data_IF_002281637930
#
_entry.id   IF_002281637930
#
_cell.length_a   1.000
_cell.length_b   1.000
_cell.length_c   1.000
_cell.angle_alpha   90.00
_cell.angle_beta   90.00
_cell.angle_gamma   90.00
#
_symmetry.space_group_name_H-M   'P 1'
#
loop_
_entity.id
_entity.type
_entity.pdbx_description
1 polymer ?
#
# COMPACT_ATOMS: atom_id res chain seq x y z
N UNK A 1 16.61 13.30 51.12
CA UNK A 1 16.40 12.47 50.10
C UNK A 1 15.38 11.08 49.62
N UNK A 2 13.81 11.74 49.88
CA UNK A 2 12.70 10.77 49.58
C UNK A 2 11.98 11.14 48.97
N UNK A 3 11.72 11.26 47.59
CA UNK A 3 11.09 11.53 46.96
C UNK A 3 11.22 11.07 45.37
N UNK A 4 11.72 9.79 45.60
CA UNK A 4 11.42 8.85 44.87
C UNK A 4 9.93 7.82 44.95
N UNK A 5 8.79 8.63 44.54
CA UNK A 5 7.05 7.98 44.03
C UNK A 5 7.50 6.75 42.70
N UNK A 6 7.79 5.79 43.29
CA UNK A 6 7.78 4.72 42.39
C UNK A 6 5.64 4.98 41.59
N UNK A 7 5.56 5.61 40.63
CA UNK A 7 4.39 5.61 40.12
C UNK A 7 4.12 4.06 39.47
N UNK A 8 3.71 3.33 40.19
CA UNK A 8 3.59 2.07 40.14
C UNK A 8 2.38 2.12 39.13
N UNK A 9 2.23 1.56 38.42
CA UNK A 9 0.77 1.80 37.23
C UNK A 9 0.35 0.81 37.57
N UNK A 10 -1.02 0.89 37.92
CA UNK A 10 -2.46 -0.06 38.26
C UNK A 10 -2.48 -0.99 36.85
N UNK A 11 -2.88 -2.28 37.80
CA UNK A 11 -3.60 -3.15 36.36
C UNK A 11 -4.20 -3.08 35.42
N UNK A 12 -5.24 -1.87 35.69
CA UNK A 12 -5.80 -1.32 34.30
C UNK A 12 -4.97 -0.52 33.68
N UNK A 13 -4.29 0.04 33.97
CA UNK A 13 -2.93 1.18 33.42
C UNK A 13 -2.54 0.30 32.42
N UNK A 14 -1.90 -0.61 32.97
CA UNK A 14 -0.58 -1.92 32.15
C UNK A 14 -1.46 -2.85 31.47
N UNK A 15 -3.18 -3.00 31.72
CA UNK A 15 -3.83 -3.39 30.21
C UNK A 15 -4.00 -2.37 29.11
N UNK A 16 -4.02 -1.10 29.45
CA UNK A 16 -4.62 -0.19 28.68
C UNK A 16 -2.99 0.06 27.58
N UNK A 17 -2.18 -0.06 28.41
CA UNK A 17 -0.85 0.21 28.01
C UNK A 17 -0.54 -1.13 26.99
N UNK A 18 -0.54 -2.29 27.29
CA UNK A 18 -0.67 -3.73 26.53
C UNK A 18 -1.35 -3.48 25.07
N UNK A 19 -2.75 -2.69 25.69
CA UNK A 19 -3.36 -2.85 24.34
C UNK A 19 -3.00 -2.09 23.03
N UNK A 20 -2.28 -0.51 23.73
CA UNK A 20 -2.00 0.13 22.80
C UNK A 20 -0.37 0.22 22.17
N UNK A 21 0.55 -0.74 23.24
CA UNK A 21 1.43 -1.43 22.17
C UNK A 21 1.27 -2.07 20.98
N UNK A 22 0.20 -3.56 21.65
CA UNK A 22 -0.30 -3.90 20.25
C UNK A 22 -0.97 -3.35 18.37
N UNK A 23 -1.48 -1.86 18.94
CA UNK A 23 -1.80 -1.26 17.62
C UNK A 23 -0.07 -0.40 17.61
N UNK A 24 0.32 0.38 18.14
CA UNK A 24 1.83 0.74 17.91
C UNK A 24 2.54 -0.28 17.06
N UNK A 25 2.57 -1.79 17.40
CA UNK A 25 3.48 -2.81 16.87
C UNK A 25 2.78 -2.71 15.52
N UNK A 26 1.71 -2.45 14.81
CA UNK A 26 1.16 -2.80 13.67
C UNK A 26 2.16 -1.65 12.74
N UNK A 27 2.10 -0.15 13.24
CA UNK A 27 2.78 0.81 12.97
C UNK A 27 4.23 0.61 12.70
N UNK A 28 4.74 -0.03 13.70
CA UNK A 28 6.06 -0.15 13.63
C UNK A 28 6.49 -1.23 12.61
N UNK A 29 5.79 -2.26 12.36
CA UNK A 29 6.00 -3.12 11.09
C UNK A 29 5.60 -2.36 9.92
N UNK A 30 4.83 -1.97 9.68
CA UNK A 30 5.17 -1.05 8.07
C UNK A 30 5.94 -0.30 8.08
N UNK A 31 6.31 0.37 8.85
CA UNK A 31 7.36 1.71 9.29
C UNK A 31 8.79 0.92 8.52
N UNK A 32 9.33 -0.26 9.60
CA UNK A 32 10.15 -0.73 8.90
C UNK A 32 9.94 -1.92 7.56
N UNK A 33 8.97 -1.85 7.03
CA UNK A 33 8.70 -2.72 5.81
C UNK A 33 9.33 -1.06 5.19
N UNK A 34 8.70 0.02 5.53
CA UNK A 34 9.09 1.25 4.56
C UNK A 34 10.29 1.46 4.80
N UNK A 35 11.16 1.35 5.66
CA UNK A 35 12.37 1.52 5.92
C UNK A 35 13.55 0.98 5.36
N UNK A 36 13.28 -0.23 4.97
CA UNK A 36 13.85 -1.23 5.05
C UNK A 36 14.08 -1.51 3.61
N UNK A 37 13.54 -0.78 2.72
CA UNK A 37 13.73 -1.48 1.01
C UNK A 37 13.93 0.21 0.29
N UNK A 38 15.53 0.13 -0.13
CA UNK A 38 15.70 1.22 -0.83
C UNK A 38 14.97 1.76 -2.22
N UNK A 39 14.43 0.37 -2.54
CA UNK A 39 13.07 0.79 -3.21
C UNK A 39 11.84 -0.18 -2.83
N UNK A 40 10.77 0.67 -1.92
CA UNK A 40 9.81 0.02 -1.82
C UNK A 40 8.74 0.13 -3.37
N UNK A 41 8.53 -1.06 -3.02
CA UNK A 41 7.30 -1.07 -4.55
C UNK A 41 5.77 -0.37 -4.25
N UNK A 42 5.34 0.16 -4.83
CA UNK A 42 4.00 0.69 -4.32
C UNK A 42 2.96 -0.19 -4.05
N UNK A 43 3.12 -1.39 -4.31
CA UNK A 43 2.08 -2.38 -4.00
C UNK A 43 2.32 -2.84 -2.55
N UNK A 44 3.33 -3.08 -2.15
CA UNK A 44 4.06 -2.97 -0.99
C UNK A 44 3.23 -1.88 0.67
N UNK A 45 3.65 -0.59 -0.23
CA UNK A 45 3.05 0.48 0.22
C UNK A 45 1.34 0.48 0.65
N UNK A 46 0.97 -0.19 -0.53
CA UNK A 46 -0.64 -0.12 -0.20
C UNK A 46 -0.73 -1.39 0.54
N UNK A 47 -0.31 -2.25 0.78
CA UNK A 47 -0.73 -2.87 1.56
C UNK A 47 0.00 -2.60 3.04
N UNK A 48 0.25 -2.29 3.24
CA UNK A 48 0.81 -1.64 4.64
C UNK A 48 0.06 -0.80 5.30
N UNK A 49 -0.34 0.40 4.36
CA UNK A 49 -1.08 1.43 4.28
C UNK A 49 -2.71 0.72 4.67
N UNK A 50 -3.01 -0.56 4.17
CA UNK A 50 -4.12 -0.97 4.54
C UNK A 50 -3.86 -1.65 5.53
N UNK A 51 -2.97 -2.47 6.00
CA UNK A 51 -2.90 -3.15 7.75
C UNK A 51 -2.92 -2.22 8.70
N UNK A 52 -2.81 -0.68 8.53
CA UNK A 52 -2.55 0.66 9.44
C UNK A 52 -4.50 1.38 9.39
N UNK A 53 -4.72 0.97 8.36
CA UNK A 53 -5.79 1.51 8.27
C UNK A 53 -7.00 0.74 8.94
N UNK A 54 -7.16 -0.59 8.46
CA UNK A 54 -7.58 -1.77 8.81
C UNK A 54 -8.03 -1.85 10.67
N UNK A 55 -6.42 -1.80 11.67
CA UNK A 55 -6.25 -1.28 12.31
C UNK A 55 -6.98 -0.18 13.21
N UNK A 56 -6.40 0.79 12.56
CA UNK A 56 -7.65 2.05 13.05
C UNK A 56 -8.75 1.69 13.10
N UNK A 57 -9.54 1.47 11.59
CA UNK A 57 -10.87 0.75 11.66
C UNK A 57 -11.43 0.02 13.23
N UNK A 58 -10.52 -1.44 13.42
CA UNK A 58 -10.90 -2.35 14.13
C UNK A 58 -10.95 -1.56 16.05
N UNK A 59 -10.04 -0.59 15.80
CA UNK A 59 -9.93 0.04 17.21
C UNK A 59 -10.95 1.07 17.42
N UNK A 60 -11.15 1.78 16.62
CA UNK A 60 -12.51 2.77 17.08
C UNK A 60 -13.90 2.09 16.90
N UNK A 61 -13.80 0.80 16.33
CA UNK A 61 -15.43 -0.06 16.66
C UNK A 61 -15.45 -0.86 18.12
N UNK A 62 -13.99 -1.72 18.72
CA UNK A 62 -13.76 -1.83 19.50
C UNK A 62 -14.05 -0.89 20.68
N UNK A 63 -14.75 -0.78 22.02
CA UNK A 63 -15.35 -0.71 22.72
C UNK A 63 -14.13 0.78 24.10
N UNK A 64 -12.78 0.61 23.17
CA UNK A 64 -11.84 0.92 24.18
C UNK A 64 -11.97 2.71 24.50
N UNK A 65 -12.71 3.09 25.10
CA UNK A 65 -13.13 4.18 25.64
C UNK A 65 -11.54 5.66 25.85
N UNK A 66 -10.76 4.54 26.27
CA UNK A 66 -9.44 5.55 26.57
C UNK A 66 -8.42 5.65 25.53
N UNK A 67 -8.80 4.93 24.16
CA UNK A 67 -8.32 4.97 23.46
C UNK A 67 -8.57 5.88 21.92
N UNK A 68 -9.94 5.97 22.34
CA UNK A 68 -10.87 6.78 21.25
C UNK A 68 -10.62 8.13 20.55
N UNK A 69 -10.14 9.02 21.64
CA UNK A 69 -9.71 10.34 21.46
C UNK A 69 -8.54 10.12 20.85
N UNK A 70 -7.07 9.35 20.98
CA UNK A 70 -6.09 8.90 20.28
C UNK A 70 -6.20 8.71 18.89
N UNK A 71 -7.08 7.63 18.90
CA UNK A 71 -6.88 6.80 17.49
C UNK A 71 -8.03 7.73 16.45
N UNK A 72 -9.09 8.69 17.11
CA UNK A 72 -9.50 9.75 16.46
C UNK A 72 -8.69 10.71 15.79
N UNK A 73 -7.89 10.94 16.43
CA UNK A 73 -6.92 12.01 16.11
C UNK A 73 -5.57 11.59 14.75
N UNK A 74 -5.27 10.14 14.79
CA UNK A 74 -4.34 9.06 14.05
C UNK A 74 -5.24 9.60 12.82
N UNK A 75 -6.37 9.05 12.87
CA UNK A 75 -7.59 8.67 11.87
C UNK A 75 -7.58 10.04 10.56
N UNK A 76 -7.67 11.20 11.68
CA UNK A 76 -8.08 12.33 10.86
C UNK A 76 -6.32 12.63 10.22
N UNK A 77 -5.52 12.82 10.85
CA UNK A 77 -4.40 12.56 9.72
C UNK A 77 -4.22 11.53 8.67
N UNK A 78 -4.62 10.87 9.11
CA UNK A 78 -3.98 9.14 7.93
C UNK A 78 -5.19 9.46 7.04
N UNK A 79 -6.51 9.85 7.13
CA UNK A 79 -7.71 10.29 6.20
C UNK A 79 -7.17 11.04 4.92
N UNK A 80 -6.35 12.33 6.30
CA UNK A 80 -5.98 13.80 5.00
C UNK A 80 -4.86 13.02 3.74
N UNK A 81 -3.92 12.30 4.49
CA UNK A 81 -3.07 11.82 3.66
C UNK A 81 -3.93 10.73 2.21
N UNK A 82 -3.95 9.90 2.96
CA UNK A 82 -5.17 9.05 2.49
C UNK A 82 -5.85 9.68 1.01
N UNK A 83 -6.65 10.84 1.30
CA UNK A 83 -7.50 11.61 0.35
C UNK A 83 -6.85 11.81 -1.53
N UNK A 84 -5.22 12.10 -0.84
CA UNK A 84 -4.40 12.80 -1.65
C UNK A 84 -3.75 11.68 -3.01
N UNK A 85 -3.00 10.85 -1.99
CA UNK A 85 -2.43 9.46 -2.19
C UNK A 85 -2.66 7.86 -2.75
N UNK A 86 -4.69 8.26 -2.30
CA UNK A 86 -5.19 6.79 -2.64
C UNK A 86 -5.20 6.07 -4.16
N UNK A 87 -5.61 7.10 -4.98
CA UNK A 87 -5.86 7.09 -5.94
C UNK A 87 -4.65 6.35 -7.13
N UNK A 88 -3.40 6.93 -6.96
CA UNK A 88 -1.89 6.75 -7.51
C UNK A 88 -1.04 5.20 -6.86
N UNK A 89 -1.72 5.02 -5.74
CA UNK A 89 -1.05 3.85 -4.93
C UNK A 89 -1.73 3.13 -5.61
N UNK A 90 -3.37 2.91 -6.10
CA UNK A 90 -4.32 2.12 -6.62
C UNK A 90 -4.20 1.20 -7.50
N UNK A 91 -3.54 2.85 -8.22
CA UNK A 91 -3.28 2.11 -9.66
C UNK A 91 -1.60 1.66 -10.01
N UNK A 92 -1.26 1.82 -8.98
CA UNK A 92 0.36 0.91 -9.07
C UNK A 92 0.04 -0.21 -8.55
N UNK A 93 -0.97 -0.51 -7.23
CA UNK A 93 -1.07 -1.81 -6.90
C UNK A 93 -2.07 -2.52 -8.24
N UNK A 94 -3.23 -2.07 -8.93
CA UNK A 94 -3.48 -2.96 -9.78
C UNK A 94 -2.51 -3.22 -11.00
N UNK A 95 -1.47 -2.01 -11.23
CA UNK A 95 -0.33 -2.31 -12.04
C UNK A 95 0.53 -3.62 -12.16
N UNK A 96 0.57 -4.03 -10.40
CA UNK A 96 1.55 -5.08 -10.39
C UNK A 96 0.87 -6.31 -10.37
N UNK A 97 1.20 -7.65 -11.46
CA UNK A 97 1.05 -8.86 -11.89
C UNK A 97 0.02 -9.29 -10.77
N UNK A 98 1.24 -9.23 -9.22
CA UNK A 98 0.56 -9.96 -8.03
C UNK A 98 -0.58 -9.50 -7.12
N UNK A 99 -0.73 -8.72 -7.94
CA UNK A 99 -2.15 -7.80 -7.52
C UNK A 99 -3.61 -7.85 -8.30
N UNK A 100 -4.81 -8.61 -7.80
CA UNK A 100 -5.81 -8.83 -8.59
C UNK A 100 -6.76 -7.43 -8.43
N UNK A 101 -7.33 -6.92 -9.25
CA UNK A 101 -8.36 -5.91 -9.34
C UNK A 101 -9.39 -6.56 -7.92
N UNK A 102 -9.84 -7.71 -7.53
CA UNK A 102 -10.76 -7.89 -6.70
C UNK A 102 -10.57 -7.57 -5.07
N UNK A 103 -8.33 -7.72 -5.12
CA UNK A 103 -8.00 -7.51 -3.91
C UNK A 103 -8.53 -5.47 -3.24
N UNK A 104 -8.45 -4.66 -4.41
CA UNK A 104 -8.61 -3.74 -4.66
C UNK A 104 -10.04 -3.39 -4.26
N UNK A 105 -11.07 -4.18 -4.57
CA UNK A 105 -12.18 -4.06 -4.36
C UNK A 105 -12.95 -4.12 -2.89
N UNK A 106 -11.95 -5.66 -2.59
CA UNK A 106 -12.35 -6.00 -1.35
C UNK A 106 -11.84 -4.85 -0.09
N UNK A 107 -10.84 -4.22 -0.45
CA UNK A 107 -10.44 -3.14 0.49
C UNK A 107 -10.95 -2.13 0.52
N UNK A 108 -11.98 -1.49 -0.50
CA UNK A 108 -12.60 -0.09 -0.72
C UNK A 108 -13.83 -0.22 -0.05
N UNK A 109 -14.64 -2.07 -0.42
CA UNK A 109 -15.71 -2.33 -0.17
C UNK A 109 -15.72 -2.14 1.89
N UNK A 110 -14.63 -2.56 2.43
CA UNK A 110 -14.21 -2.72 3.87
C UNK A 110 -14.36 -1.56 4.54
N UNK A 111 -13.51 -0.77 3.72
CA UNK A 111 -13.41 1.41 4.48
C UNK A 111 -14.72 2.04 4.16
N UNK A 112 -15.28 1.73 3.07
CA UNK A 112 -16.38 2.62 2.18
C UNK A 112 -17.52 2.43 1.89
N UNK A 113 -17.67 1.04 2.09
CA UNK A 113 -18.86 -0.21 2.37
C UNK A 113 -19.91 0.45 1.19
N UNK A 114 -20.85 1.47 1.23
CA UNK A 114 -21.69 1.37 0.17
C UNK A 114 -21.06 1.97 -1.55
N UNK A 115 -19.67 2.56 -1.00
CA UNK A 115 -19.08 3.98 -2.06
C UNK A 115 -18.48 3.20 -2.82
N UNK A 116 -17.84 1.80 -2.88
CA UNK A 116 -16.85 1.26 -3.25
C UNK A 116 -16.72 1.08 -4.71
N UNK A 117 -17.82 1.36 -5.16
CA UNK A 117 -18.37 0.63 -6.76
C UNK A 117 -17.50 2.32 -7.30
N UNK A 118 -18.20 3.10 -6.65
CA UNK A 118 -17.99 4.55 -7.67
C UNK A 118 -16.31 4.70 -7.60
N UNK A 119 -15.92 4.33 -6.12
CA UNK A 119 -14.18 4.73 -6.53
C UNK A 119 -12.89 3.96 -6.93
N UNK A 120 -13.47 2.50 -7.16
CA UNK A 120 -13.19 1.16 -8.03
C UNK A 120 -13.48 1.91 -9.65
N UNK A 121 -14.37 2.29 -10.21
CA UNK A 121 -14.75 2.82 -11.65
C UNK A 121 -13.91 4.06 -11.76
N UNK A 122 -13.65 5.12 -10.73
CA UNK A 122 -12.86 6.30 -11.10
C UNK A 122 -11.17 5.40 -11.06
N UNK A 123 -10.52 4.51 -10.21
CA UNK A 123 -9.39 4.36 -10.61
C UNK A 123 -9.52 3.63 -12.13
N UNK A 124 -10.46 2.54 -12.41
CA UNK A 124 -10.19 2.24 -13.63
C UNK A 124 -10.27 3.00 -14.72
N UNK A 125 -11.16 3.81 -14.83
CA UNK A 125 -11.32 4.76 -15.90
C UNK A 125 -9.57 5.83 -16.17
N UNK A 126 -9.23 5.91 -15.06
CA UNK A 126 -7.94 6.49 -15.10
C UNK A 126 -6.66 5.43 -15.37
N UNK A 127 -6.58 4.44 -15.44
CA UNK A 127 -6.10 3.30 -15.99
C UNK A 127 -6.62 3.41 -17.75
N UNK A 128 -7.49 3.54 -17.83
CA UNK A 128 -8.15 2.96 -19.33
C UNK A 128 -7.36 4.37 -20.51
N UNK A 129 -7.48 5.70 -19.68
CA UNK A 129 -7.04 6.67 -19.67
C UNK A 129 -5.46 6.93 -20.22
N UNK A 130 -4.74 6.36 -18.52
CA UNK A 130 -3.48 6.14 -18.89
C UNK A 130 -3.17 5.52 -20.55
N UNK A 131 -3.51 4.23 -20.32
CA UNK A 131 -3.54 3.15 -21.18
C UNK A 131 -3.24 3.71 -22.79
N UNK A 132 -5.01 4.54 -22.81
CA UNK A 132 -5.00 5.45 -23.91
C UNK A 132 -3.91 5.93 -24.78
N UNK A 133 -3.66 6.65 -23.94
CA UNK A 133 -2.54 7.54 -23.82
C UNK A 133 -1.15 7.12 -24.30
N UNK A 134 -0.60 5.94 -23.65
CA UNK A 134 0.64 5.34 -24.20
C UNK A 134 0.21 4.71 -25.71
N UNK A 135 -1.03 3.85 -25.80
CA UNK A 135 -1.12 3.76 -27.36
C UNK A 135 -1.09 4.53 -28.41
N UNK A 136 -1.58 5.80 -27.99
CA UNK A 136 -1.86 6.79 -29.07
C UNK A 136 0.23 7.36 -28.90
N UNK A 137 0.84 7.48 -28.57
CA UNK A 137 2.40 7.41 -28.12
C UNK A 137 3.15 6.31 -29.18
N UNK A 138 2.65 5.47 -28.84
CA UNK A 138 3.41 4.45 -29.70
C UNK A 138 3.11 4.25 -30.99
N UNK A 139 1.77 4.59 -31.13
CA UNK A 139 1.65 4.99 -33.10
C UNK A 139 2.08 5.87 -33.43
N UNK A 140 2.56 7.02 -32.49
CA UNK A 140 2.95 7.97 -33.30
C UNK A 140 4.27 8.17 -33.38
N UNK A 141 5.59 7.46 -32.34
CA UNK A 141 6.57 6.87 -32.75
C UNK A 141 6.69 5.75 -33.74
N UNK A 142 6.09 5.19 -33.94
CA UNK A 142 5.99 3.91 -35.08
C UNK A 142 5.81 4.56 -36.52
N UNK A 143 5.08 5.92 -36.30
CA UNK A 143 4.77 6.84 -37.75
C UNK A 143 5.94 7.69 -38.07
N UNK A 144 6.94 8.00 -37.19
CA UNK A 144 7.98 8.96 -37.00
C UNK A 144 9.35 7.63 -37.35
N UNK A 145 9.24 6.66 -37.24
CA UNK A 145 10.51 5.78 -37.21
C UNK A 145 10.39 5.08 -38.74
N UNK A 146 9.45 5.32 -39.25
CA UNK A 146 8.94 4.94 -40.21
C UNK A 146 8.89 5.36 -41.49
N UNK A 147 9.23 7.15 -41.42
CA UNK A 147 9.24 7.89 -42.18
C UNK A 147 11.41 8.33 -42.29
N UNK A 148 12.01 7.42 -41.45
CA UNK A 148 13.01 7.64 -40.97
C UNK A 148 13.93 6.55 -41.68
N UNK A 149 13.33 5.50 -42.09
CA UNK A 149 13.84 3.92 -43.01
C UNK A 149 14.37 4.22 -44.37
N UNK A 150 13.96 5.60 -45.06
CA UNK A 150 14.42 5.28 -46.41
C UNK A 150 15.75 6.01 -47.01
N UNK A 151 16.61 5.23 -45.98
CA UNK A 151 18.26 5.69 -46.17
C UNK A 151 18.92 4.28 -46.40
N UNK A 152 19.18 4.00 -48.08
CA UNK A 152 20.24 2.83 -47.97
C UNK A 152 21.33 3.00 -47.68
N UNK A 153 22.53 2.47 -46.91
CA UNK A 153 23.60 2.16 -47.20
C UNK A 153 24.11 1.26 -46.99
N UNK A 154 24.97 0.34 -47.23
CA UNK A 154 25.35 -1.39 -46.42
C UNK A 154 26.35 -0.92 -45.84
N UNK A 155 26.48 -1.84 -44.99
CA UNK A 155 27.88 -2.53 -44.88
C UNK A 155 28.07 -3.43 -43.21
N UNK A 156 28.76 -4.53 -42.47
CA UNK A 156 28.50 -4.93 -41.53
C UNK A 156 29.30 -5.08 -40.80
N UNK A 157 29.51 -4.58 -39.18
CA UNK A 157 30.26 -5.01 -38.00
C UNK A 157 29.75 -5.30 -36.76
N UNK A 158 29.64 -6.65 -36.24
CA UNK A 158 29.59 -6.74 -35.06
C UNK A 158 29.20 -6.18 -34.07
N UNK A 159 28.37 -7.20 -33.14
CA UNK A 159 27.80 -7.05 -31.99
C UNK A 159 27.96 -7.97 -31.07
N UNK A 160 29.12 -7.86 -30.43
CA UNK A 160 29.21 -8.39 -29.07
C UNK A 160 27.97 -7.78 -27.61
N UNK A 161 27.19 -8.61 -27.90
CA UNK A 161 26.08 -8.86 -26.57
C UNK A 161 26.39 -9.10 -25.22
N UNK A 162 27.22 -8.40 -23.94
CA UNK A 162 27.31 -9.18 -22.83
C UNK A 162 26.04 -9.10 -22.29
N UNK A 163 25.43 -10.30 -21.76
CA UNK A 163 23.66 -9.99 -21.24
C UNK A 163 24.58 -10.40 -19.50
N UNK A 164 23.87 -9.25 -18.71
CA UNK A 164 23.84 -9.11 -17.39
C UNK A 164 22.27 -9.54 -16.78
N UNK A 165 22.04 -10.67 -16.88
CA UNK A 165 21.29 -11.66 -16.00
C UNK A 165 21.34 -11.16 -14.71
N UNK A 166 20.52 -10.87 -13.83
CA UNK A 166 20.58 -10.90 -12.41
C UNK A 166 19.25 -11.73 -11.98
N UNK A 167 19.36 -12.47 -11.13
CA UNK A 167 18.11 -13.60 -10.96
C UNK A 167 17.45 -12.63 -10.16
N UNK A 168 16.15 -12.72 -9.79
CA UNK A 168 15.02 -13.04 -8.46
C UNK A 168 15.29 -13.69 -7.79
N UNK A 169 15.74 -13.50 -6.64
CA UNK A 169 15.36 -14.16 -5.54
C UNK A 169 13.60 -14.22 -4.73
N UNK A 170 12.89 -15.03 -5.22
CA UNK A 170 11.60 -15.39 -4.48
C UNK A 170 12.08 -15.50 -3.09
N UNK A 171 10.51 -14.74 -2.84
CA UNK A 171 10.68 -14.74 -1.59
C UNK A 171 8.71 -14.42 -1.03
N UNK A 172 8.37 -15.62 -1.72
CA UNK A 172 6.61 -16.31 -1.45
C UNK A 172 6.65 -16.39 0.10
N UNK A 173 6.37 -15.82 1.11
CA UNK A 173 6.00 -16.15 2.33
C UNK A 173 4.44 -16.15 3.08
N UNK A 174 3.94 -17.71 1.86
CA UNK A 174 2.91 -17.74 2.67
C UNK A 174 3.07 -17.59 4.22
N UNK A 175 2.07 -16.77 5.19
CA UNK A 175 1.93 -16.67 6.28
C UNK A 175 -0.21 -16.45 6.74
N UNK A 176 -0.72 -17.29 7.05
CA UNK A 176 -1.82 -17.77 7.67
C UNK A 176 -2.73 -16.28 8.45
N UNK A 177 -3.84 -16.67 7.87
CA UNK A 177 -4.63 -16.07 8.50
C UNK A 177 -5.46 -16.18 9.86
N UNK A 178 -4.31 -16.01 10.87
CA UNK A 178 -4.70 -16.40 12.41
C UNK A 178 -6.42 -15.04 12.65
N UNK A 179 -7.25 -15.60 12.72
CA UNK A 179 -8.81 -14.78 12.58
C UNK A 179 -8.88 -14.47 14.31
N UNK A 180 -7.72 -13.39 14.89
CA UNK A 180 -8.02 -13.07 16.22
C UNK A 180 -8.09 -11.57 16.62
N UNK A 181 -8.78 -11.28 15.55
CA UNK A 181 -9.25 -9.57 15.53
C UNK A 181 -10.94 -9.47 15.95
N UNK A 182 -11.43 -10.72 16.93
CA UNK A 182 -12.69 -10.87 17.14
C UNK A 182 -12.53 -10.19 18.19
N UNK A 183 -13.06 -8.79 18.81
CA UNK A 183 -13.76 -8.41 19.78
C UNK A 183 -14.93 -9.66 19.98
N UNK A 184 -14.61 -10.35 21.51
CA UNK A 184 -15.27 -11.04 22.16
C UNK A 184 -16.45 -10.12 22.79
N UNK A 185 -17.98 -11.00 21.97
CA UNK A 185 -19.07 -9.83 23.07
C UNK A 185 -19.36 -10.35 24.94
#
# INVERSE_FOLDING_TARGET
DKDYQIFALSNEEWRNVAILCKILEVFYDVTCVFSSFNYTTANLYFRGVWKVHKVLLDTVKCCHSFLTPMVKQIQEKFNKYWAEYSLILSCAAILDPRYKLNYLQYYFTTIYGIHDSDFVQTILSNLRLLFDEYVKKLKSTSSSLARSSNVSNNDPVDSSLHQHNVNSADLGGDYDESDDYKCKR
#
